data_IF_446398754011
#
_entry.id   IF_446398754011
#
_cell.length_a   1.000
_cell.length_b   1.000
_cell.length_c   1.000
_cell.angle_alpha   90.00
_cell.angle_beta   90.00
_cell.angle_gamma   90.00
#
_symmetry.space_group_name_H-M   'P 1'
#
loop_
_entity.id
_entity.type
_entity.pdbx_description
1 polymer ?
#
# COMPACT_ATOMS: atom_id res chain seq x y z
N UNK A 1 -15.51 19.09 14.83
CA UNK A 1 -16.38 19.01 13.16
C UNK A 1 -15.58 20.25 12.66
N UNK A 2 -14.83 19.98 11.46
CA UNK A 2 -14.44 20.84 10.72
C UNK A 2 -15.31 21.16 9.42
N UNK A 3 -15.76 22.54 9.31
CA UNK A 3 -16.21 22.91 7.81
C UNK A 3 -17.88 22.40 7.67
N UNK A 4 -18.52 21.09 8.93
CA UNK A 4 -20.06 20.52 8.79
C UNK A 4 -19.40 19.11 8.49
N UNK A 5 -18.11 18.95 8.74
CA UNK A 5 -18.04 17.62 8.72
C UNK A 5 -17.58 17.41 10.14
N UNK A 6 -17.69 15.95 10.31
CA UNK A 6 -17.68 15.24 11.66
C UNK A 6 -16.43 14.34 11.40
N UNK A 7 -15.26 14.60 12.08
CA UNK A 7 -14.12 13.85 12.00
C UNK A 7 -13.59 13.08 13.73
N UNK A 8 -13.72 11.53 13.15
CA UNK A 8 -13.35 10.88 13.76
C UNK A 8 -12.04 10.27 13.91
N UNK A 9 -10.76 10.62 14.81
CA UNK A 9 -9.48 9.98 14.41
C UNK A 9 -8.68 8.98 15.25
N UNK A 10 -8.14 7.96 14.94
CA UNK A 10 -7.50 7.35 16.13
C UNK A 10 -8.68 5.99 16.47
N UNK A 11 -9.79 6.18 15.59
CA UNK A 11 -10.64 4.45 16.10
C UNK A 11 -10.27 3.32 16.02
N UNK A 12 -9.97 2.58 16.74
CA UNK A 12 -9.33 0.79 17.07
C UNK A 12 -10.19 0.32 16.02
N UNK A 13 -9.46 -0.88 15.14
CA UNK A 13 -10.14 -1.69 14.56
C UNK A 13 -9.34 -3.05 14.60
N UNK A 14 -8.24 -2.86 15.54
CA UNK A 14 -7.46 -4.47 15.99
C UNK A 14 -6.68 -3.68 17.36
N UNK A 15 -6.79 -4.81 18.71
CA UNK A 15 -5.29 -4.61 19.73
C UNK A 15 -4.42 -4.42 19.40
N UNK A 16 -3.63 -3.77 20.45
CA UNK A 16 -1.95 -3.79 20.46
C UNK A 16 -1.62 -4.76 19.56
N UNK A 17 -0.73 -4.31 18.87
CA UNK A 17 0.16 -5.59 18.22
C UNK A 17 1.67 -5.59 18.65
N UNK A 18 2.04 -4.77 19.14
CA UNK A 18 3.45 -4.87 19.92
C UNK A 18 3.39 -6.14 20.72
N UNK A 19 4.66 -6.51 21.93
CA UNK A 19 4.57 -7.65 22.45
C UNK A 19 4.55 -9.14 21.56
N UNK A 20 3.44 -9.94 22.33
CA UNK A 20 3.33 -11.49 22.15
C UNK A 20 2.22 -11.28 21.02
N UNK A 21 1.94 -10.09 20.79
CA UNK A 21 1.12 -10.01 19.37
C UNK A 21 1.76 -9.43 18.01
N UNK A 22 3.19 -9.46 18.33
CA UNK A 22 3.85 -8.80 17.19
C UNK A 22 3.79 -10.71 16.30
N UNK A 23 3.85 -9.99 14.74
CA UNK A 23 4.20 -11.06 14.16
C UNK A 23 2.62 -12.19 13.88
N UNK A 24 1.41 -11.86 14.41
CA UNK A 24 0.96 -12.95 14.57
C UNK A 24 -0.46 -11.73 13.69
N UNK A 25 -1.12 -12.41 13.19
CA UNK A 25 -2.86 -11.66 12.50
C UNK A 25 -3.17 -11.07 13.75
N UNK A 26 -4.04 -9.40 13.24
CA UNK A 26 -4.49 -8.89 14.00
C UNK A 26 -5.59 -9.51 15.08
N UNK A 27 -5.39 -8.94 16.34
CA UNK A 27 -6.07 -9.53 17.24
C UNK A 27 -7.64 -8.80 17.84
N UNK A 28 -8.78 -8.75 18.05
CA UNK A 28 -10.19 -8.22 18.28
C UNK A 28 -9.76 -7.20 19.31
N UNK A 29 -10.39 -6.17 19.31
CA UNK A 29 -10.26 -4.93 20.40
C UNK A 29 -11.05 -5.59 21.36
N UNK A 30 -10.36 -5.33 22.74
CA UNK A 30 -11.23 -5.38 23.52
C UNK A 30 -12.29 -4.90 24.04
N UNK A 31 -13.17 -5.44 24.33
CA UNK A 31 -15.06 -4.29 24.74
C UNK A 31 -14.95 -3.52 25.81
N UNK A 32 -15.46 -2.49 25.55
CA UNK A 32 -14.98 -0.86 26.71
C UNK A 32 -16.14 -0.93 27.42
N UNK A 33 -16.67 0.05 28.11
CA UNK A 33 -17.74 0.72 28.43
C UNK A 33 -17.65 2.14 28.68
N UNK A 34 -18.56 3.12 28.50
CA UNK A 34 -18.30 4.63 28.07
C UNK A 34 -18.47 4.94 26.92
N UNK A 35 -17.79 6.14 26.94
CA UNK A 35 -17.68 7.63 25.96
C UNK A 35 -16.16 7.05 25.48
N UNK A 36 -15.37 7.10 24.65
CA UNK A 36 -14.02 6.49 24.21
C UNK A 36 -13.94 8.38 23.02
N UNK A 37 -12.72 9.52 23.58
CA UNK A 37 -12.74 10.38 22.64
C UNK A 37 -12.33 10.06 21.52
N UNK A 38 -12.13 10.60 20.19
CA UNK A 38 -11.22 10.27 19.04
C UNK A 38 -10.99 11.42 18.50
N UNK A 39 -10.42 12.24 18.90
CA UNK A 39 -10.31 13.76 18.79
C UNK A 39 -8.68 13.69 18.08
N UNK A 40 -7.68 12.92 18.84
CA UNK A 40 -6.60 12.42 18.38
C UNK A 40 -5.75 11.45 17.19
N UNK A 41 -5.13 11.48 16.40
CA UNK A 41 -4.49 10.62 15.28
C UNK A 41 -3.68 9.65 16.55
N UNK A 42 -3.99 8.33 16.27
CA UNK A 42 -3.20 7.25 16.70
C UNK A 42 -1.72 6.79 16.18
N UNK A 43 -1.24 5.91 16.86
CA UNK A 43 0.15 5.67 16.49
C UNK A 43 0.32 5.53 14.60
N UNK A 44 1.36 6.18 13.61
CA UNK A 44 1.33 5.25 12.78
C UNK A 44 2.53 3.92 13.11
N UNK A 45 2.32 3.26 12.13
CA UNK A 45 3.33 1.97 12.03
C UNK A 45 4.55 2.39 12.12
N UNK A 46 5.57 1.62 12.91
CA UNK A 46 7.01 1.87 13.12
C UNK A 46 8.11 1.66 11.38
N UNK A 47 8.43 2.78 11.13
CA UNK A 47 8.83 3.30 9.82
C UNK A 47 10.26 3.84 9.92
N UNK A 48 10.92 3.35 8.41
CA UNK A 48 12.35 4.47 8.84
C UNK A 48 11.64 6.06 8.20
N UNK A 49 11.86 7.26 9.08
CA UNK A 49 11.74 8.35 8.50
C UNK A 49 12.13 8.92 7.05
N UNK A 50 10.95 8.91 6.53
CA UNK A 50 11.72 9.41 4.61
C UNK A 50 11.96 10.44 4.42
N UNK A 51 13.33 10.09 3.52
CA UNK A 51 14.48 11.14 3.49
C UNK A 51 13.75 12.41 1.97
N UNK A 52 13.86 13.75 2.55
CA UNK A 52 12.79 14.70 1.79
C UNK A 52 14.34 15.24 0.83
N UNK A 53 14.91 14.12 -0.04
CA UNK A 53 16.20 14.43 -0.77
C UNK A 53 15.86 14.55 -2.22
N UNK A 54 14.45 14.83 -2.36
CA UNK A 54 14.04 14.99 -3.38
C UNK A 54 13.20 16.17 -4.11
N UNK A 55 13.52 16.86 -5.33
CA UNK A 55 12.78 18.64 -5.91
C UNK A 55 11.38 18.87 -5.25
N UNK A 56 10.76 17.95 -5.22
CA UNK A 56 9.47 18.29 -4.84
C UNK A 56 9.17 17.71 -3.21
N UNK A 57 10.14 17.74 -2.29
CA UNK A 57 10.11 17.36 -1.27
C UNK A 57 8.67 18.46 -0.43
N UNK A 58 8.99 19.86 -0.91
CA UNK A 58 8.33 20.53 0.13
C UNK A 58 6.69 20.60 -0.36
N UNK A 59 6.80 20.16 -1.74
CA UNK A 59 5.33 19.76 -2.35
C UNK A 59 4.28 18.33 -1.63
N UNK A 60 4.97 17.50 -1.81
CA UNK A 60 4.73 16.19 -1.11
C UNK A 60 4.84 16.07 0.13
N UNK A 61 3.99 16.63 0.99
CA UNK A 61 3.72 16.14 2.77
C UNK A 61 3.88 14.98 3.56
N UNK A 62 4.55 14.16 2.28
CA UNK A 62 4.50 12.79 2.84
C UNK A 62 5.06 12.14 4.27
N UNK A 63 6.06 13.35 4.49
CA UNK A 63 6.82 12.96 5.77
C UNK A 63 6.63 13.72 6.91
N UNK A 64 5.05 14.69 6.92
CA UNK A 64 4.09 14.90 8.06
C UNK A 64 3.41 13.74 7.56
N UNK A 65 3.38 13.25 9.53
CA UNK A 65 2.63 12.53 9.94
C UNK A 65 2.40 12.76 11.51
N UNK A 66 1.25 13.28 11.86
CA UNK A 66 0.92 14.04 12.95
C UNK A 66 0.23 12.21 13.79
N UNK A 67 0.86 12.64 14.82
CA UNK A 67 0.42 11.30 15.88
C UNK A 67 1.72 10.76 16.54
N UNK A 68 2.22 9.94 17.22
CA UNK A 68 3.43 9.04 17.94
C UNK A 68 3.87 8.02 16.58
N UNK A 69 5.18 7.45 16.89
CA UNK A 69 5.67 5.81 15.94
C UNK A 69 5.30 5.00 17.34
N UNK A 70 3.98 3.76 16.79
CA UNK A 70 4.77 2.91 17.33
C UNK A 70 4.20 1.74 17.19
N UNK A 71 3.66 0.23 17.62
CA UNK A 71 3.40 -0.73 17.33
C UNK A 71 1.86 -1.16 17.33
N UNK A 72 1.45 -0.16 18.22
CA UNK A 72 0.11 0.15 18.70
C UNK A 72 -0.75 1.09 17.39
N UNK A 73 -0.67 0.37 16.74
CA UNK A 73 -0.93 1.37 15.60
C UNK A 73 -2.13 0.93 14.80
N UNK A 74 -2.74 -0.60 14.93
CA UNK A 74 -4.17 -0.29 14.16
C UNK A 74 -5.38 0.14 14.37
N UNK A 75 -5.41 0.82 13.90
CA UNK A 75 -6.22 2.48 14.07
C UNK A 75 -6.86 2.64 12.35
N UNK A 76 -7.73 3.38 12.33
CA UNK A 76 -8.33 4.12 11.13
C UNK A 76 -8.62 5.77 11.66
N UNK A 77 -9.08 6.74 10.91
CA UNK A 77 -9.48 8.15 11.12
C UNK A 77 -11.00 7.65 10.05
N UNK A 78 -11.77 9.04 10.26
CA UNK A 78 -13.21 8.86 9.31
C UNK A 78 -13.60 10.36 9.24
N UNK A 79 -14.10 10.60 8.31
CA UNK A 79 -15.11 11.85 7.92
C UNK A 79 -16.31 11.44 7.45
N UNK A 80 -17.20 11.87 7.91
CA UNK A 80 -18.02 12.32 7.22
C UNK A 80 -19.51 13.36 7.59
N UNK A 81 -20.45 13.60 6.64
CA UNK A 81 -20.87 15.30 6.37
C UNK A 81 -22.29 14.78 8.19
N UNK A 82 -22.48 13.63 8.12
CA UNK A 82 -23.59 13.42 9.26
C UNK A 82 -23.49 12.09 9.93
N UNK A 83 -23.07 11.74 10.73
CA UNK A 83 -23.15 10.89 11.94
C UNK A 83 -24.48 10.34 12.22
N UNK A 84 -24.63 9.10 12.89
CA UNK A 84 -26.33 8.88 13.63
C UNK A 84 -27.42 9.15 12.56
N UNK A 85 -27.23 8.87 10.75
CA UNK A 85 -28.45 9.20 10.20
C UNK A 85 -28.72 7.76 9.46
N UNK A 86 -30.10 7.83 8.90
CA UNK A 86 -30.07 6.67 7.87
C UNK A 86 -29.98 6.53 6.44
N UNK A 87 -29.28 7.36 5.94
CA UNK A 87 -28.84 8.12 4.92
C UNK A 87 -28.04 7.17 3.81
N UNK A 88 -27.47 6.10 4.51
CA UNK A 88 -26.35 4.88 3.32
C UNK A 88 -25.83 5.88 2.53
N UNK A 89 -25.26 6.78 2.83
CA UNK A 89 -24.06 7.37 2.07
C UNK A 89 -22.66 6.13 1.58
N UNK A 90 -22.06 6.41 -0.12
CA UNK A 90 -21.20 5.60 0.10
C UNK A 90 -20.00 5.88 0.45
N UNK A 91 -19.13 4.37 1.14
CA UNK A 91 -17.81 4.66 1.69
C UNK A 91 -16.66 4.57 0.73
N UNK A 92 -15.52 5.47 1.37
CA UNK A 92 -14.76 5.00 0.48
C UNK A 92 -13.39 4.84 1.76
N UNK A 93 -12.73 3.87 1.11
CA UNK A 93 -11.93 3.50 2.56
C UNK A 93 -10.38 3.66 1.26
N UNK A 94 -9.63 4.73 1.87
CA UNK A 94 -8.53 4.61 1.35
C UNK A 94 -7.18 3.94 2.17
N UNK A 95 -6.46 3.18 1.25
CA UNK A 95 -5.11 2.80 1.89
C UNK A 95 -3.76 3.60 1.08
N UNK A 96 -2.96 3.81 2.20
CA UNK A 96 -2.33 5.05 2.10
C UNK A 96 -0.95 4.13 0.90
N UNK A 97 0.00 5.17 0.58
CA UNK A 97 0.95 4.88 -0.46
C UNK A 97 1.90 4.51 0.55
N UNK A 98 3.74 4.61 -0.12
CA UNK A 98 4.77 4.08 0.85
C UNK A 98 5.26 2.95 0.61
N UNK A 99 4.67 1.73 -0.33
CA UNK A 99 5.04 0.40 -0.74
C UNK A 99 4.14 -0.39 0.34
N UNK A 100 5.27 -1.09 0.88
CA UNK A 100 4.87 -1.77 2.38
C UNK A 100 5.69 -1.71 3.42
N UNK A 101 6.26 -0.94 3.39
CA UNK A 101 7.29 -0.08 4.51
C UNK A 101 7.29 0.74 4.65
N UNK A 102 6.73 2.42 4.45
CA UNK A 102 6.13 3.56 4.56
C UNK A 102 5.11 3.99 5.16
N UNK A 103 4.90 5.70 5.01
CA UNK A 103 3.64 6.12 4.64
C UNK A 103 2.65 5.46 6.01
N UNK A 104 1.44 6.66 5.93
CA UNK A 104 -0.01 6.62 7.19
C UNK A 104 -1.06 6.60 6.20
N UNK A 105 -1.85 7.07 7.04
CA UNK A 105 -3.47 7.40 7.37
C UNK A 105 -3.34 8.65 7.53
N UNK A 106 -2.29 9.16 8.88
CA UNK A 106 -2.59 10.30 9.35
C UNK A 106 -1.83 11.61 8.54
N UNK A 107 -0.68 10.97 7.06
CA UNK A 107 -0.85 11.92 6.61
C UNK A 107 -1.62 13.16 5.73
N UNK A 108 -1.51 14.94 5.70
CA UNK A 108 -2.22 15.40 5.79
C UNK A 108 -2.71 15.02 3.95
N UNK A 109 -1.87 15.02 3.07
CA UNK A 109 -2.98 14.30 1.65
C UNK A 109 -3.83 13.07 2.04
N UNK A 110 -4.02 12.48 3.21
CA UNK A 110 -5.09 11.75 3.22
C UNK A 110 -6.44 11.89 4.31
N UNK A 111 -6.27 13.62 4.65
CA UNK A 111 -7.33 13.92 4.48
C UNK A 111 -8.34 13.96 4.46
N UNK A 112 -9.57 13.38 4.64
CA UNK A 112 -10.97 13.01 3.73
C UNK A 112 -11.59 13.79 3.80
N UNK A 113 -11.54 15.23 4.31
CA UNK A 113 -12.52 16.15 4.52
C UNK A 113 -13.55 16.89 3.42
N UNK A 114 -12.09 16.82 2.42
CA UNK A 114 -13.33 17.73 1.04
C UNK A 114 -13.80 16.64 0.33
N UNK A 115 -12.84 15.57 0.49
CA UNK A 115 -13.80 14.01 -0.20
C UNK A 115 -15.50 14.02 0.25
N UNK A 116 -15.07 13.80 1.56
CA UNK A 116 -16.50 13.43 2.48
C UNK A 116 -17.83 14.62 1.70
N UNK A 117 -16.96 15.85 2.34
CA UNK A 117 -17.63 16.94 1.45
C UNK A 117 -18.53 16.92 0.16
N UNK A 118 -17.50 16.88 -0.57
CA UNK A 118 -18.03 17.38 -1.84
C UNK A 118 -18.55 15.66 -2.79
N UNK A 119 -18.13 14.49 -2.16
CA UNK A 119 -18.61 13.49 -3.00
C UNK A 119 -19.92 13.20 -1.75
N UNK A 120 -20.64 13.78 -0.84
CA UNK A 120 -21.29 13.69 0.31
C UNK A 120 -21.50 11.39 0.36
N UNK A 121 -20.00 11.38 1.00
CA UNK A 121 -19.68 10.13 1.21
C UNK A 121 -19.21 10.31 2.29
N UNK A 122 -18.87 8.92 3.06
CA UNK A 122 -18.15 9.00 4.07
C UNK A 122 -16.40 8.76 4.38
N UNK A 123 -15.39 8.74 4.42
CA UNK A 123 -13.79 8.59 4.00
C UNK A 123 -13.56 8.12 4.90
N UNK A 124 -12.47 7.04 5.00
CA UNK A 124 -12.11 6.06 6.04
C UNK A 124 -10.66 5.88 5.29
N UNK A 125 -9.49 6.74 6.46
CA UNK A 125 -8.12 5.82 6.08
C UNK A 125 -7.24 5.18 6.99
N UNK A 126 -6.71 4.02 6.89
CA UNK A 126 -6.28 2.67 7.95
C UNK A 126 -4.99 3.14 7.65
N UNK A 127 -4.39 3.23 9.32
CA UNK A 127 -3.08 2.61 9.56
C UNK A 127 -2.88 1.33 9.88
N UNK A 128 -2.16 0.38 9.45
CA UNK A 128 -1.20 -0.81 9.60
C UNK A 128 -0.32 -1.10 9.59
N UNK A 129 0.23 -2.41 10.33
CA UNK A 129 1.62 -3.07 10.23
C UNK A 129 2.59 -3.10 9.08
N UNK A 130 4.02 -2.00 8.68
CA UNK A 130 4.43 -2.04 7.66
C UNK A 130 5.82 -2.94 7.98
N UNK A 131 6.50 -3.09 6.98
CA UNK A 131 8.26 -3.08 7.05
C UNK A 131 8.06 -4.81 7.80
N UNK A 132 9.00 -5.44 7.99
CA UNK A 132 9.25 -6.53 8.77
C UNK A 132 8.27 -7.18 10.04
N UNK A 133 7.85 -6.07 10.41
CA UNK A 133 6.51 -5.79 11.26
C UNK A 133 4.97 -6.30 10.69
N UNK A 134 5.12 -6.17 9.92
CA UNK A 134 4.14 -6.89 8.67
C UNK A 134 3.93 -7.73 8.21
N UNK A 135 5.07 -8.41 7.64
CA UNK A 135 5.80 -9.02 6.50
C UNK A 135 6.76 -9.65 6.54
N UNK A 136 6.95 -10.00 7.92
CA UNK A 136 8.52 -10.86 8.38
C UNK A 136 7.70 -11.94 8.23
N UNK A 137 8.27 -13.08 7.25
CA UNK A 137 8.14 -14.37 7.24
C UNK A 137 8.51 -15.63 8.07
N UNK A 138 8.13 -16.30 9.25
CA UNK A 138 8.51 -17.03 10.35
C UNK A 138 8.80 -18.45 9.93
N UNK A 139 7.74 -19.06 8.67
CA UNK A 139 7.74 -20.48 8.97
C UNK A 139 5.88 -20.84 7.74
N UNK A 140 5.67 -22.17 8.34
CA UNK A 140 4.56 -21.68 7.61
C UNK A 140 3.50 -22.93 8.64
N UNK A 141 4.04 -23.71 10.28
CA UNK A 141 3.59 -23.27 10.95
C UNK A 141 3.67 -22.77 11.87
N UNK A 142 2.16 -23.41 12.96
CA UNK A 142 2.30 -22.44 14.35
C UNK A 142 1.28 -21.13 14.32
N UNK A 143 1.61 -20.13 15.39
CA UNK A 143 0.85 -19.43 15.73
C UNK A 143 1.51 -18.23 15.14
N UNK A 144 2.93 -18.13 14.03
CA UNK A 144 3.12 -17.21 13.16
C UNK A 144 3.17 -17.55 11.52
N UNK A 145 2.29 -18.98 11.06
CA UNK A 145 2.44 -19.51 10.11
C UNK A 145 1.95 -17.93 9.27
N UNK A 146 1.02 -17.16 9.38
CA UNK A 146 0.56 -15.70 8.68
C UNK A 146 1.01 -15.05 8.69
N UNK A 147 2.49 -14.60 9.29
CA UNK A 147 3.24 -13.33 10.06
C UNK A 147 4.10 -12.73 8.33
N UNK A 148 3.93 -13.46 7.68
CA UNK A 148 4.41 -12.85 6.18
C UNK A 148 3.47 -12.06 5.74
N UNK A 149 2.47 -12.18 6.20
CA UNK A 149 0.70 -11.47 5.58
C UNK A 149 0.17 -10.27 6.73
N UNK A 150 0.82 -10.21 7.84
CA UNK A 150 0.05 -9.78 9.12
C UNK A 150 -0.38 -8.63 8.89
N UNK A 151 0.49 -7.51 7.83
CA UNK A 151 0.26 -6.60 7.50
C UNK A 151 -0.92 -6.20 6.21
N UNK A 152 -1.29 -7.35 5.92
CA UNK A 152 -2.51 -7.76 5.20
C UNK A 152 -4.06 -8.29 5.31
N UNK A 153 -3.38 -9.08 6.87
CA UNK A 153 -4.50 -9.49 7.66
C UNK A 153 -5.52 -8.23 8.28
N UNK A 154 -4.17 -7.22 8.56
CA UNK A 154 -4.30 -5.94 9.09
C UNK A 154 -5.92 -5.17 8.39
N UNK A 155 -5.36 -5.06 7.38
CA UNK A 155 -6.23 -4.23 6.21
C UNK A 155 -7.32 -5.29 5.94
N UNK A 156 -7.47 -6.52 6.08
CA UNK A 156 -8.95 -7.69 6.10
C UNK A 156 -9.89 -7.24 7.39
N UNK A 157 -9.18 -6.94 8.04
CA UNK A 157 -9.44 -6.32 9.96
C UNK A 157 -10.12 -5.26 9.83
N UNK A 158 -9.09 -4.18 9.37
CA UNK A 158 -9.95 -2.68 8.87
C UNK A 158 -11.16 -2.98 8.07
N UNK A 159 -11.54 -3.51 7.23
CA UNK A 159 -12.88 -3.81 6.31
C UNK A 159 -13.70 -4.10 6.87
N UNK A 160 -13.36 -5.75 7.57
CA UNK A 160 -14.69 -5.99 8.85
C UNK A 160 -15.09 -4.83 9.36
N UNK A 161 -14.17 -4.17 10.74
CA UNK A 161 -14.75 -3.14 11.09
C UNK A 161 -15.26 -2.25 10.45
N UNK A 162 -15.04 -1.83 8.98
CA UNK A 162 -16.38 -1.12 8.62
C UNK A 162 -17.36 -1.45 8.27
N UNK A 163 -17.32 -2.49 7.60
CA UNK A 163 -18.54 -3.70 7.81
C UNK A 163 -19.84 -3.44 8.77
N UNK A 164 -19.04 -3.64 9.78
CA UNK A 164 -19.56 -3.58 11.27
C UNK A 164 -20.52 -2.15 12.15
N UNK A 165 -19.68 -1.59 11.49
CA UNK A 165 -19.85 -0.14 12.40
C UNK A 165 -20.12 1.20 11.42
N UNK A 166 -19.92 1.50 10.07
CA UNK A 166 -19.79 2.47 9.23
C UNK A 166 -21.45 2.76 9.47
N UNK A 167 -22.64 1.92 9.56
CA UNK A 167 -23.71 2.40 9.36
C UNK A 167 -24.19 3.30 10.82
N UNK A 168 -23.40 3.63 11.68
CA UNK A 168 -23.61 4.42 12.90
C UNK A 168 -23.01 5.84 12.32
N UNK A 169 -22.03 5.73 11.47
CA UNK A 169 -21.11 7.14 10.55
C UNK A 169 -22.61 7.33 9.36
N UNK A 170 -23.33 7.21 9.01
CA UNK A 170 -24.08 7.02 7.96
C UNK A 170 -24.21 6.66 7.03
N UNK A 171 -22.99 5.57 6.79
CA UNK A 171 -22.21 5.13 5.33
C UNK A 171 -22.94 3.87 5.27
N UNK A 172 -23.15 3.21 4.16
CA UNK A 172 -23.56 1.73 3.48
C UNK A 172 -22.75 0.94 3.41
N UNK A 173 -22.38 -0.35 4.69
CA UNK A 173 -21.42 -1.26 4.38
C UNK A 173 -21.55 -1.86 2.95
N UNK A 174 -22.64 -1.91 2.48
CA UNK A 174 -22.84 -2.47 0.69
C UNK A 174 -22.38 -1.72 -0.52
N UNK A 175 -21.60 -0.53 -0.17
CA UNK A 175 -21.48 0.61 -1.00
C UNK A 175 -20.03 1.33 -0.68
N UNK A 176 -18.78 0.30 -0.52
CA UNK A 176 -17.65 0.66 -0.30
C UNK A 176 -16.82 0.27 -1.28
N UNK A 177 -16.18 0.94 -1.59
CA UNK A 177 -14.85 1.82 -2.36
C UNK A 177 -13.85 1.11 -1.69
N UNK A 178 -13.02 0.14 -2.35
CA UNK A 178 -11.21 0.10 -1.69
C UNK A 178 -10.61 0.93 -2.80
N UNK A 179 -9.73 1.93 -2.28
CA UNK A 179 -9.22 2.84 -3.40
C UNK A 179 -7.66 3.14 -2.39
N UNK A 180 -6.64 3.29 -3.39
CA UNK A 180 -5.27 3.39 -2.85
C UNK A 180 -4.08 4.06 -4.48
N UNK A 181 -3.15 5.00 -4.24
CA UNK A 181 -2.41 5.13 -4.96
C UNK A 181 -1.03 4.71 -4.56
N UNK A 182 0.02 3.86 -5.72
CA UNK A 182 1.09 3.75 -5.57
C UNK A 182 1.24 1.72 -4.38
N UNK A 183 1.94 2.07 -3.52
CA UNK A 183 1.90 0.80 -2.36
C UNK A 183 0.18 1.27 -1.92
N UNK A 184 -1.00 1.60 -1.96
CA UNK A 184 -2.10 1.91 -1.60
C UNK A 184 -2.50 0.91 -2.36
N UNK A 185 -2.19 1.19 -4.21
CA UNK A 185 -3.00 0.49 -4.71
C UNK A 185 -2.68 -1.08 -4.59
N UNK A 186 -1.00 -1.57 -4.79
CA UNK A 186 -0.70 -2.98 -4.37
C UNK A 186 -1.30 -3.14 -3.32
N UNK A 187 -1.68 -2.89 -2.49
CA UNK A 187 -2.86 -3.40 -1.38
C UNK A 187 -3.79 -3.36 -1.92
N UNK A 188 -4.59 -2.45 -2.40
CA UNK A 188 -5.88 -2.88 -3.34
C UNK A 188 -5.83 -4.20 -4.35
N UNK A 189 -4.68 -4.28 -4.84
CA UNK A 189 -4.41 -5.36 -5.81
C UNK A 189 -4.78 -6.89 -5.06
N UNK A 190 -4.08 -6.66 -3.81
CA UNK A 190 -3.46 -8.12 -3.06
C UNK A 190 -5.20 -8.45 -1.89
N UNK A 191 -6.22 -7.24 -1.77
CA UNK A 191 -7.40 -7.50 -1.46
C UNK A 191 -8.60 -8.15 -1.98
N UNK A 192 -8.29 -7.78 -3.33
CA UNK A 192 -8.93 -8.26 -4.46
C UNK A 192 -8.62 -9.79 -4.75
N UNK A 193 -7.36 -9.54 -4.38
CA UNK A 193 -7.01 -11.87 -4.65
C UNK A 193 -7.15 -12.70 -3.15
N UNK A 194 -7.70 -12.06 -2.25
CA UNK A 194 -7.63 -12.48 -0.57
C UNK A 194 -9.21 -12.45 -0.45
N UNK A 195 -9.02 -14.30 -0.26
CA UNK A 195 -10.33 -15.02 0.36
C UNK A 195 -11.16 -14.71 1.06
N UNK A 196 -10.59 -13.65 2.14
CA UNK A 196 -10.97 -13.42 3.43
C UNK A 196 -11.66 -11.70 3.30
N UNK A 197 -10.92 -11.14 2.24
CA UNK A 197 -11.49 -9.92 1.76
C UNK A 197 -12.83 -10.13 0.76
N UNK A 198 -13.32 -10.93 0.50
CA UNK A 198 -14.70 -11.27 -0.42
C UNK A 198 -15.63 -10.78 -0.18
N UNK A 199 -16.17 -9.64 -0.33
CA UNK A 199 -17.88 -8.97 0.61
C UNK A 199 -17.95 -8.43 1.14
N UNK A 200 -16.47 -7.60 1.45
CA UNK A 200 -16.22 -6.19 2.18
C UNK A 200 -15.86 -5.10 1.70
N UNK A 201 -15.89 -5.05 0.14
CA UNK A 201 -16.33 -4.04 -0.34
C UNK A 201 -17.27 -4.06 -2.30
N UNK A 202 -17.44 -3.39 -2.55
CA UNK A 202 -17.99 -3.36 -3.65
C UNK A 202 -17.49 -2.82 -5.16
N UNK A 203 -16.44 -2.24 -4.64
CA UNK A 203 -16.12 -1.25 -5.77
C UNK A 203 -14.69 -1.13 -5.52
N UNK A 204 -13.60 -0.85 -6.69
CA UNK A 204 -11.84 -0.96 -6.40
C UNK A 204 -11.45 0.25 -6.96
N UNK A 205 -10.32 0.89 -6.64
CA UNK A 205 -9.70 1.68 -7.54
C UNK A 205 -7.86 1.52 -7.25
N UNK A 206 -7.29 1.15 -7.90
CA UNK A 206 -5.62 1.11 -7.87
C UNK A 206 -5.33 2.20 -9.06
N UNK A 207 -4.48 3.58 -8.16
CA UNK A 207 -3.76 4.17 -8.83
C UNK A 207 -2.11 4.20 -8.41
N UNK A 208 -1.39 4.46 -10.02
CA UNK A 208 0.24 4.11 -10.05
C UNK A 208 0.63 2.89 -9.07
N UNK A 209 -0.60 2.10 -8.74
CA UNK A 209 0.08 1.01 -7.71
C UNK A 209 -0.44 -0.21 -8.31
N UNK A 210 -0.62 -0.94 -9.38
CA UNK A 210 -0.84 -2.35 -10.46
C UNK A 210 -0.01 -3.36 -9.25
N UNK A 211 -0.54 -4.15 -8.65
CA UNK A 211 0.50 -5.53 -8.35
C UNK A 211 0.26 -7.12 -8.96
N UNK A 212 0.83 -7.39 -9.45
CA UNK A 212 0.72 -8.48 -10.20
C UNK A 212 1.32 -9.82 -9.18
N UNK A 213 2.35 -9.75 -8.72
CA UNK A 213 2.38 -10.79 -7.55
C UNK A 213 2.60 -10.51 -6.34
N UNK A 214 2.59 -11.86 -5.63
CA UNK A 214 3.22 -11.45 -3.92
C UNK A 214 4.55 -12.23 -4.28
N UNK A 215 5.18 -11.44 -2.78
CA UNK A 215 6.25 -12.31 -2.72
C UNK A 215 6.21 -13.76 -2.37
N UNK A 216 7.39 -14.65 -2.85
CA UNK A 216 7.42 -16.27 -3.10
C UNK A 216 7.86 -16.64 -1.12
N UNK A 217 7.66 -17.81 -0.94
CA UNK A 217 7.80 -18.11 0.25
C UNK A 217 9.17 -18.22 0.40
N UNK A 218 10.37 -18.97 -0.30
CA UNK A 218 11.53 -18.91 -0.66
C UNK A 218 12.34 -17.05 -0.55
N UNK A 219 11.63 -16.55 -1.46
CA UNK A 219 12.50 -15.18 -1.12
C UNK A 219 12.02 -14.39 0.07
N UNK A 220 10.66 -14.53 0.47
CA UNK A 220 10.71 -14.48 2.00
C UNK A 220 11.60 -15.06 3.04
N UNK A 221 11.70 -16.46 3.23
CA UNK A 221 12.52 -17.28 3.88
C UNK A 221 14.16 -16.71 3.97
N UNK A 222 14.30 -16.34 2.71
CA UNK A 222 15.80 -15.79 2.09
C UNK A 222 16.22 -14.45 2.86
N UNK A 223 15.16 -13.56 3.06
CA UNK A 223 14.63 -12.34 3.48
C UNK A 223 15.01 -12.36 5.04
N UNK A 224 14.13 -13.08 5.36
CA UNK A 224 13.78 -13.21 7.04
C UNK A 224 15.46 -14.07 7.70
N UNK A 225 15.75 -15.00 6.92
CA UNK A 225 16.84 -15.70 7.15
C UNK A 225 18.45 -14.51 7.46
N UNK A 226 18.20 -13.30 6.77
CA UNK A 226 19.12 -12.41 6.70
C UNK A 226 19.06 -11.49 7.78
N UNK A 227 17.37 -11.65 8.13
CA UNK A 227 17.27 -10.00 8.92
C UNK A 227 17.50 -11.07 10.23
N UNK A 228 17.17 -12.26 10.75
CA UNK A 228 17.90 -12.79 12.19
C UNK A 228 18.81 -12.84 12.12
N UNK A 229 20.10 -13.11 11.25
CA UNK A 229 21.51 -13.10 11.15
C UNK A 229 21.80 -11.67 11.45
N UNK A 230 21.30 -11.31 11.24
CA UNK A 230 22.10 -9.35 11.78
C UNK A 230 21.61 -8.86 13.30
N UNK A 231 20.21 -9.90 13.65
CA UNK A 231 19.98 -9.71 15.03
C UNK A 231 20.88 -10.71 15.98
N UNK A 232 21.83 -11.95 15.71
CA UNK A 232 22.34 -12.63 15.86
C UNK A 232 21.56 -13.44 16.66
N UNK A 233 19.87 -13.68 15.88
CA UNK A 233 18.67 -14.63 16.57
C UNK A 233 18.51 -15.76 15.28
N UNK A 234 18.33 -17.18 16.12
CA UNK A 234 17.87 -18.03 15.52
C UNK A 234 16.41 -18.16 15.16
N UNK A 235 15.83 -18.82 14.25
CA UNK A 235 14.39 -18.75 14.05
C UNK A 235 13.06 -19.21 14.91
N UNK A 236 13.77 -20.32 15.85
CA UNK A 236 13.47 -20.94 16.83
C UNK A 236 13.22 -20.07 18.39
N UNK A 237 13.87 -18.53 17.87
CA UNK A 237 13.80 -17.73 19.16
C UNK A 237 13.06 -16.67 19.09
N UNK A 238 11.50 -16.76 18.39
CA UNK A 238 10.44 -16.60 18.63
C UNK A 238 10.22 -15.38 19.49
N UNK A 239 10.42 -15.90 20.64
CA UNK A 239 10.05 -14.94 22.08
C UNK A 239 11.21 -13.60 22.02
N UNK A 240 12.20 -14.26 21.87
CA UNK A 240 13.48 -13.19 21.94
C UNK A 240 13.31 -12.14 20.43
N UNK A 241 12.48 -12.71 19.82
CA UNK A 241 12.44 -11.79 18.37
C UNK A 241 11.68 -10.46 18.65
N UNK A 242 10.56 -11.40 19.38
CA UNK A 242 9.29 -10.39 20.20
C UNK A 242 9.82 -9.44 20.78
N UNK A 243 11.04 -9.52 21.96
CA UNK A 243 11.44 -8.55 22.52
C UNK A 243 12.29 -7.39 22.29
N UNK A 244 12.90 -7.92 20.71
CA UNK A 244 13.21 -6.62 19.89
C UNK A 244 12.91 -5.12 20.01
N UNK A 245 13.16 -4.50 20.09
CA UNK A 245 13.36 -2.83 20.09
C UNK A 245 12.54 -2.68 19.07
N UNK A 246 11.46 -2.38 18.61
CA UNK A 246 11.22 -2.08 17.18
C UNK A 246 12.32 -0.82 15.89
N UNK A 247 12.94 -0.50 16.91
CA UNK A 247 14.19 0.48 16.08
C UNK A 247 15.33 -0.01 15.59
N UNK A 248 16.05 -1.06 16.79
CA UNK A 248 16.90 -2.36 16.18
C UNK A 248 16.53 -3.08 14.84
N UNK A 249 15.01 -3.40 15.54
CA UNK A 249 14.07 -4.25 14.04
C UNK A 249 14.36 -3.55 12.72
N UNK A 250 14.15 -2.28 12.19
CA UNK A 250 14.06 -1.45 11.35
C UNK A 250 15.32 -1.30 11.15
N UNK A 251 16.56 -1.09 11.84
CA UNK A 251 17.64 -0.99 11.27
C UNK A 251 18.68 -1.81 11.03
N UNK A 252 18.33 -2.95 11.32
CA UNK A 252 18.40 -4.58 11.17
C UNK A 252 17.94 -4.85 9.34
N UNK A 253 17.00 -4.53 9.25
CA UNK A 253 16.03 -4.08 7.56
C UNK A 253 16.59 -3.64 6.88
N UNK A 254 17.05 -2.11 7.70
CA UNK A 254 17.37 -1.24 6.22
C UNK A 254 19.12 -1.59 5.86
N UNK A 255 19.83 -2.35 6.54
CA UNK A 255 20.97 -2.99 6.31
C UNK A 255 20.92 -4.37 5.61
N UNK A 256 19.85 -5.11 5.49
CA UNK A 256 19.29 -5.85 4.47
C UNK A 256 18.90 -5.41 3.12
N UNK A 257 18.45 -4.59 3.54
CA UNK A 257 17.84 -3.63 1.84
C UNK A 257 18.71 -2.96 1.48
N UNK A 258 20.07 -2.27 2.12
CA UNK A 258 21.13 -1.67 1.82
C UNK A 258 21.86 -2.66 0.66
N UNK A 259 22.04 -4.17 1.54
CA UNK A 259 22.65 -5.39 1.09
C UNK A 259 21.70 -5.74 -0.69
N UNK A 260 20.38 -5.48 -0.62
CA UNK A 260 20.17 -5.91 -1.96
C UNK A 260 20.37 -5.05 -2.70
N UNK A 261 20.33 -3.68 -2.24
CA UNK A 261 20.67 -2.61 -3.66
C UNK A 261 22.34 -2.29 -3.85
N UNK A 262 22.87 -3.12 -3.29
CA UNK A 262 24.62 -3.17 -3.45
C UNK A 262 24.87 -4.17 -4.37
N UNK A 263 23.83 -5.12 -4.26
CA UNK A 263 23.94 -6.62 -5.50
C UNK A 263 23.29 -6.18 -6.52
N UNK A 264 22.47 -4.94 -6.86
CA UNK A 264 21.77 -4.18 -7.78
C UNK A 264 20.21 -4.89 -7.77
N UNK A 265 19.87 -5.83 -6.83
CA UNK A 265 18.27 -6.14 -6.73
C UNK A 265 17.58 -5.19 -5.90
N UNK A 266 16.49 -4.70 -6.35
CA UNK A 266 15.12 -3.89 -6.05
C UNK A 266 14.90 -4.33 -4.99
N UNK A 267 15.03 -3.40 -3.80
CA UNK A 267 14.66 -3.96 -2.03
C UNK A 267 13.24 -4.37 -2.26
N UNK A 268 13.49 -5.24 -1.79
CA UNK A 268 11.45 -6.16 -1.71
C UNK A 268 11.40 -7.35 -0.14
N UNK A 269 12.59 -6.93 0.56
CA UNK A 269 12.66 -7.96 1.43
C UNK A 269 11.30 -8.41 2.42
N UNK A 270 10.09 -6.97 2.09
CA UNK A 270 9.49 -7.17 3.42
C UNK A 270 8.44 -6.60 2.46
N UNK A 271 7.78 -7.79 2.12
CA UNK A 271 6.19 -7.39 1.37
C UNK A 271 5.25 -8.61 1.84
N UNK A 272 4.07 -8.78 1.23
CA UNK A 272 3.08 -9.80 1.04
C UNK A 272 3.27 -10.97 0.62
N UNK A 273 3.19 -12.18 1.52
CA UNK A 273 3.70 -13.81 0.95
C UNK A 273 3.03 -14.30 0.48
N UNK A 274 2.98 -15.75 0.12
CA UNK A 274 2.07 -16.68 -0.50
C UNK A 274 1.78 -17.42 0.68
N UNK A 275 0.46 -17.54 1.41
CA UNK A 275 0.49 -18.28 2.04
C UNK A 275 -1.64 -18.55 2.37
N UNK A 276 -1.53 -19.21 3.64
CA UNK A 276 -2.89 -18.66 3.89
C UNK A 276 -3.77 -18.05 3.17
N UNK A 277 -3.22 -16.86 4.16
CA UNK A 277 -4.20 -15.58 3.72
C UNK A 277 -4.23 -14.96 2.06
N UNK A 278 -3.13 -15.14 1.77
CA UNK A 278 -2.55 -14.74 0.23
C UNK A 278 -2.50 -16.21 -0.50
N UNK A 279 -3.33 -16.80 -0.96
CA UNK A 279 -3.19 -18.13 -1.48
C UNK A 279 -2.78 -18.22 -2.70
N UNK A 280 -2.69 -17.25 -3.86
CA UNK A 280 -2.06 -17.08 -4.89
C UNK A 280 -1.81 -15.08 -5.37
N UNK A 281 -0.85 -15.33 -6.19
CA UNK A 281 -0.65 -14.06 -6.48
C UNK A 281 -1.93 -13.32 -7.16
N UNK A 282 -1.73 -11.83 -6.69
CA UNK A 282 -3.59 -11.56 -6.77
C UNK A 282 -3.58 -11.21 -8.52
N UNK A 283 -2.66 -10.76 -9.41
CA UNK A 283 -3.03 -10.90 -10.93
C UNK A 283 -2.08 -11.43 -11.72
N UNK A 284 -1.44 -12.54 -11.49
CA UNK A 284 -1.18 -13.61 -12.59
C UNK A 284 -1.00 -15.06 -11.89
N UNK A 285 -1.39 -16.44 -12.76
CA UNK A 285 -1.24 -15.69 -14.33
C UNK A 285 -2.56 -15.11 -14.44
N UNK A 286 -3.42 -14.54 -14.25
CA UNK A 286 -5.20 -13.98 -14.71
C UNK A 286 -5.15 -13.47 -13.51
N UNK A 287 -6.77 -12.56 -13.72
CA UNK A 287 -7.35 -11.73 -12.64
C UNK A 287 -8.02 -13.17 -11.75
N UNK A 288 -7.92 -12.29 -10.40
CA UNK A 288 -8.47 -13.66 -9.33
C UNK A 288 -9.88 -13.53 -9.61
N UNK A 289 -10.36 -14.68 -9.11
CA UNK A 289 -11.40 -14.77 -9.15
C UNK A 289 -12.76 -14.50 -8.00
N UNK A 290 -11.81 -13.95 -6.62
CA UNK A 290 -12.20 -13.80 -5.89
C UNK A 290 -13.40 -12.23 -5.71
N UNK A 291 -12.55 -11.32 -6.85
CA UNK A 291 -13.05 -10.34 -6.98
C UNK A 291 -13.72 -9.89 -8.73
N UNK A 292 -14.00 -10.90 -9.44
CA UNK A 292 -14.61 -10.87 -10.61
C UNK A 292 -15.63 -10.13 -10.82
N UNK A 293 -16.70 -10.08 -9.90
CA UNK A 293 -17.98 -9.36 -10.00
C UNK A 293 -17.95 -7.74 -9.74
N UNK A 294 -16.60 -7.24 -9.21
CA UNK A 294 -15.82 -6.24 -8.12
C UNK A 294 -15.58 -4.99 -9.37
N UNK A 295 -16.29 -4.18 -9.42
CA UNK A 295 -15.90 -2.97 -11.04
C UNK A 295 -14.67 -2.52 -10.27
N UNK A 296 -13.47 -1.92 -11.17
CA UNK A 296 -12.69 -1.82 -11.03
C UNK A 296 -11.95 -0.48 -12.04
N UNK A 297 -11.66 0.09 -11.02
CA UNK A 297 -10.98 1.82 -12.22
C UNK A 297 -9.25 1.79 -12.19
N UNK A 298 -8.45 1.53 -12.83
CA UNK A 298 -6.85 1.65 -12.98
C UNK A 298 -6.53 2.99 -13.57
N UNK A 299 -5.85 3.38 -12.79
CA UNK A 299 -5.04 5.35 -13.54
C UNK A 299 -3.95 4.74 -13.22
N UNK A 300 -2.83 5.22 -14.52
CA UNK A 300 -1.40 6.46 -14.51
C UNK A 300 -1.53 7.60 -14.13
N UNK A 301 -0.50 8.02 -14.16
CA UNK A 301 -0.43 9.43 -14.67
C UNK A 301 0.95 9.17 -15.92
N UNK A 302 0.85 9.88 -16.98
CA UNK A 302 1.81 10.33 -18.20
C UNK A 302 2.84 10.51 -17.97
N UNK A 303 3.50 10.47 -16.71
CA UNK A 303 5.01 11.26 -16.81
C UNK A 303 5.13 10.97 -15.06
N UNK A 304 5.09 9.46 -14.42
CA UNK A 304 5.34 9.25 -13.36
C UNK A 304 6.16 9.25 -12.56
N UNK A 305 7.13 9.16 -12.82
CA UNK A 305 8.69 8.93 -12.62
C UNK A 305 9.21 10.63 -12.49
N UNK A 306 8.61 11.73 -13.51
CA UNK A 306 9.50 12.86 -12.88
C UNK A 306 9.54 13.60 -11.91
N UNK A 307 9.15 13.03 -10.92
CA UNK A 307 9.07 13.55 -9.22
C UNK A 307 10.54 12.99 -8.31
N UNK A 308 11.05 12.31 -9.19
CA UNK A 308 12.23 11.31 -9.09
C UNK A 308 13.41 11.58 -9.08
N UNK A 309 13.65 12.39 -10.81
CA UNK A 309 14.73 12.95 -11.60
C UNK A 309 14.90 13.83 -11.44
N UNK A 310 16.39 14.25 -11.23
CA UNK A 310 16.72 15.72 -10.88
C UNK A 310 17.68 16.36 -11.89
N UNK A 311 18.30 15.56 -13.00
CA UNK A 311 19.27 15.49 -14.04
C UNK A 311 17.79 16.04 -15.32
N UNK A 312 17.58 17.32 -15.20
CA UNK A 312 16.92 18.54 -15.80
C UNK A 312 17.69 18.34 -17.75
N UNK A 313 19.25 18.47 -17.22
CA UNK A 313 20.01 18.91 -18.20
C UNK A 313 20.39 17.27 -18.90
N UNK A 314 20.00 16.61 -18.89
CA UNK A 314 20.08 14.81 -19.56
C UNK A 314 20.18 14.91 -20.89
N UNK A 315 21.06 14.47 -21.59
CA UNK A 315 21.34 14.45 -23.14
C UNK A 315 20.70 13.18 -23.13
N UNK A 316 20.64 12.94 -25.04
CA UNK A 316 19.96 12.13 -25.36
C UNK A 316 21.22 10.90 -25.53
N UNK A 317 22.24 10.83 -25.76
CA UNK A 317 23.46 9.91 -25.05
C UNK A 317 23.19 9.55 -23.69
N UNK A 318 23.00 9.90 -23.08
CA UNK A 318 22.60 9.58 -21.41
C UNK A 318 21.63 9.25 -21.30
N UNK A 319 20.26 9.43 -21.85
CA UNK A 319 19.10 8.64 -21.72
C UNK A 319 19.28 7.18 -23.25
N UNK A 320 20.01 7.45 -23.91
CA UNK A 320 20.33 5.75 -24.74
C UNK A 320 21.16 4.87 -23.59
N UNK A 321 21.92 5.42 -22.92
CA UNK A 321 23.04 5.01 -21.85
C UNK A 321 22.13 3.94 -20.86
N UNK A 322 21.09 5.18 -20.11
CA UNK A 322 20.33 3.98 -18.90
C UNK A 322 19.83 3.30 -19.50
N UNK A 323 18.88 3.51 -20.79
CA UNK A 323 17.80 2.51 -21.18
C UNK A 323 18.92 1.29 -21.81
N UNK A 324 19.91 1.30 -22.19
CA UNK A 324 20.56 -0.29 -22.79
C UNK A 324 20.97 -0.54 -21.26
N UNK A 325 21.17 -0.34 -20.42
CA UNK A 325 21.27 -0.78 -19.24
C UNK A 325 19.77 -1.70 -18.73
N UNK A 326 18.68 -1.16 -18.87
CA UNK A 326 17.38 -2.17 -18.57
C UNK A 326 16.46 -2.39 -19.95
N UNK A 327 16.63 -2.36 -21.02
CA UNK A 327 16.54 -3.02 -22.17
C UNK A 327 17.53 -3.79 -22.94
N UNK A 328 18.68 -3.43 -23.00
CA UNK A 328 19.85 -4.26 -23.99
C UNK A 328 19.60 -3.56 -25.71
N UNK A 329 19.19 -4.51 -26.27
CA UNK A 329 19.51 -4.28 -27.66
C UNK A 329 18.15 -3.06 -27.90
N UNK A 330 17.03 -3.33 -27.54
CA UNK A 330 15.77 -2.65 -27.87
C UNK A 330 15.84 -1.41 -27.53
N UNK A 331 16.82 -1.10 -26.74
CA UNK A 331 17.02 0.88 -26.28
C UNK A 331 17.00 1.72 -27.55
N UNK A 332 17.16 1.50 -28.67
CA UNK A 332 17.36 2.36 -29.40
C UNK A 332 16.00 2.72 -30.28
N UNK A 333 15.50 1.25 -30.34
CA UNK A 333 13.82 1.05 -31.08
C UNK A 333 13.15 2.06 -29.91
N UNK A 334 13.01 1.62 -28.85
CA UNK A 334 12.60 2.06 -27.89
C UNK A 334 12.36 3.95 -27.36
N UNK A 335 13.72 4.31 -27.23
CA UNK A 335 13.19 5.47 -27.65
C UNK A 335 13.30 6.35 -28.67
N UNK A 336 13.49 6.09 -29.60
CA UNK A 336 12.82 6.46 -31.18
C UNK A 336 11.47 6.65 -30.97
N UNK A 337 11.12 5.19 -31.05
CA UNK A 337 9.29 5.27 -30.49
C UNK A 337 8.71 6.51 -29.67
N UNK A 338 9.32 6.69 -28.39
CA UNK A 338 8.90 7.82 -27.38
C UNK A 338 8.96 9.06 -28.15
N UNK A 339 10.02 9.56 -28.70
CA UNK A 339 10.53 10.47 -29.34
C UNK A 339 10.06 11.20 -30.44
N UNK A 340 9.47 9.59 -31.53
CA UNK A 340 8.57 10.20 -32.31
C UNK A 340 6.82 10.71 -31.98
N UNK A 341 6.33 9.94 -31.09
CA UNK A 341 4.78 10.05 -30.07
C UNK A 341 5.14 11.50 -29.84
N UNK A 342 6.50 11.75 -29.22
CA UNK A 342 6.59 13.50 -28.66
C UNK A 342 7.69 14.25 -28.87
N UNK A 343 7.99 14.65 -30.42
CA UNK A 343 9.02 14.90 -30.94
C UNK A 343 9.44 16.34 -30.30
N UNK A 344 8.33 17.37 -29.44
CA UNK A 344 8.87 18.54 -28.84
C UNK A 344 9.64 18.21 -27.49
N UNK A 345 9.43 17.01 -27.05
CA UNK A 345 9.68 16.53 -25.20
C UNK A 345 11.52 16.64 -25.23
N UNK A 346 11.27 16.89 -24.02
CA UNK A 346 13.62 17.25 -23.77
C UNK A 346 13.88 15.66 -23.41
N UNK A 347 15.08 15.47 -23.27
CA UNK A 347 15.94 14.04 -22.82
C UNK A 347 14.80 13.80 -21.42
N UNK A 348 14.94 14.31 -20.50
CA UNK A 348 14.50 14.20 -19.15
C UNK A 348 13.05 13.62 -19.31
N UNK A 349 12.03 14.45 -20.46
CA UNK A 349 10.86 13.97 -20.33
C UNK A 349 10.80 12.41 -20.83
N UNK A 350 11.44 12.42 -21.83
CA UNK A 350 11.02 11.12 -22.39
C UNK A 350 12.24 9.82 -21.53
N UNK A 351 13.05 10.21 -20.80
CA UNK A 351 13.47 9.29 -19.79
C UNK A 351 12.37 9.25 -18.52
N UNK A 352 11.97 9.94 -18.71
CA UNK A 352 11.16 9.96 -17.03
C UNK A 352 9.51 8.86 -17.58
N UNK A 353 9.14 8.81 -18.92
CA UNK A 353 7.90 8.85 -19.44
C UNK A 353 8.43 7.40 -19.67
N UNK A 354 9.23 7.19 -20.21
CA UNK A 354 9.83 5.32 -20.25
C UNK A 354 9.88 5.03 -19.20
N UNK A 355 10.14 5.28 -18.07
CA UNK A 355 10.79 4.81 -16.54
C UNK A 355 9.23 4.91 -16.10
N UNK A 356 8.24 5.57 -16.61
CA UNK A 356 6.75 5.59 -15.74
C UNK A 356 6.02 4.10 -17.01
N UNK A 357 6.55 4.02 -18.05
CA UNK A 357 5.18 3.29 -18.92
C UNK A 357 5.89 1.73 -18.15
N UNK A 358 7.45 1.62 -18.02
CA UNK A 358 8.21 0.19 -17.76
C UNK A 358 7.84 -0.19 -16.34
N UNK A 359 7.82 0.74 -14.91
CA UNK A 359 7.54 0.90 -14.14
C UNK A 359 6.26 1.12 -13.41
N UNK A 360 4.93 1.22 -14.01
CA UNK A 360 3.67 1.33 -13.60
C UNK A 360 2.51 1.17 -14.77
N UNK A 361 2.62 2.10 -15.83
CA UNK A 361 1.99 1.07 -16.65
C UNK A 361 2.04 0.04 -17.57
N UNK A 362 3.10 -0.96 -17.25
CA UNK A 362 2.91 -2.12 -18.02
C UNK A 362 1.97 -3.01 -17.12
N UNK A 363 2.43 -2.86 -15.96
CA UNK A 363 1.93 -3.51 -14.68
C UNK A 363 0.23 -3.06 -14.87
N UNK A 364 -0.50 -2.19 -15.12
CA UNK A 364 -1.58 -1.51 -15.08
C UNK A 364 -2.26 -2.13 -16.33
N UNK A 365 -1.71 -2.32 -17.45
CA UNK A 365 -2.42 -2.47 -18.69
C UNK A 365 -2.23 -4.04 -18.19
N UNK A 366 -1.47 -4.96 -18.08
CA UNK A 366 -1.58 -6.37 -17.96
C UNK A 366 -2.49 -6.76 -16.73
N UNK A 367 -3.18 -5.76 -15.93
CA UNK A 367 -4.22 -5.94 -14.95
C UNK A 367 -5.30 -5.85 -15.77
N UNK A 368 -5.33 -4.91 -16.23
CA UNK A 368 -6.89 -4.46 -17.61
C UNK A 368 -6.96 -5.80 -17.96
N UNK A 369 -5.79 -5.82 -19.14
CA UNK A 369 -6.16 -7.23 -19.73
C UNK A 369 -6.41 -8.44 -19.26
N UNK A 370 -6.04 -8.56 -17.88
CA UNK A 370 -6.48 -10.28 -17.53
C UNK A 370 -7.75 -9.97 -17.16
N UNK A 371 -7.85 -9.08 -16.09
CA UNK A 371 -9.61 -8.37 -15.82
C UNK A 371 -10.21 -8.44 -17.29
N UNK A 372 -10.28 -8.04 -18.52
CA UNK A 372 -11.11 -8.20 -19.95
C UNK A 372 -10.80 -9.40 -20.08
N UNK A 373 -9.78 -10.22 -20.33
CA UNK A 373 -9.89 -11.69 -20.44
C UNK A 373 -10.85 -12.70 -19.62
N UNK A 374 -10.70 -12.27 -18.49
CA UNK A 374 -11.57 -13.00 -17.56
C UNK A 374 -12.96 -12.81 -17.71
N UNK A 375 -13.52 -11.73 -17.99
CA UNK A 375 -14.74 -11.38 -17.95
C UNK A 375 -15.68 -10.88 -16.57
N UNK A 376 -16.67 -10.61 -16.47
CA UNK A 376 -17.16 -10.13 -15.13
C UNK A 376 -17.44 -8.51 -15.27
N UNK A 377 -17.19 -7.71 -14.00
CA UNK A 377 -17.66 -6.45 -13.93
C UNK A 377 -16.60 -5.72 -14.57
N UNK A 378 -17.34 -4.62 -15.34
CA UNK A 378 -16.77 -3.58 -15.84
C UNK A 378 -15.58 -3.09 -15.06
N UNK A 379 -14.55 -2.65 -15.64
CA UNK A 379 -13.02 -2.06 -15.65
C UNK A 379 -12.74 -1.25 -16.91
N UNK A 380 -12.43 0.47 -16.17
CA UNK A 380 -11.97 1.43 -16.80
C UNK A 380 -10.42 1.52 -16.35
N UNK A 381 -9.83 1.78 -17.65
CA UNK A 381 -8.45 2.57 -17.19
C UNK A 381 -8.69 4.25 -17.96
N UNK A 382 -7.80 5.31 -16.93
CA UNK A 382 -7.12 6.27 -17.37
C UNK A 382 -5.98 7.01 -17.00
N UNK A 383 -5.62 7.45 -18.13
CA UNK A 383 -4.44 7.90 -17.96
C UNK A 383 -4.36 9.61 -17.29
N UNK A 384 -3.57 9.88 -16.53
CA UNK A 384 -3.69 11.45 -15.90
C UNK A 384 -2.41 12.28 -17.14
N UNK A 385 -2.78 13.26 -17.93
CA UNK A 385 -1.74 13.99 -18.25
C UNK A 385 -1.93 15.42 -18.04
N UNK A 386 -0.71 15.98 -17.42
CA UNK A 386 -0.88 17.62 -16.63
C UNK A 386 -0.79 18.71 -17.57
#
# INVERSE_FOLDING_TARGET
SSGGIAVFKGLRYGADSSGANRFRPPQPVQPWSGVRDAFDYGNIAPQIPGNRRHVYADLILNDVQPGGMGEDCLVLNLWTPEPNTNRKRPVIVRFHGGGFYGGSSNNPGGDGEMLARFGDCVVVTVNHRLSALGYLYLGEEGPFADSGAAGMADLVASLQWVARNVEAFGGDPARVMIVGQSGGGAKVSHLMAMPAAKGLFSSAGVMSGSALTSMTREQADKASAQLLQRLDLRRDQIKELQAVPFTTLLAAQADVEADERRRGEAPRSFAPVLGEIIPHHPFTPGAPEESRDIPLVVSTALDERTYREVRFDMTWDEVLATLQKRVGEDAQMLLEAYRDETPSATPFIINARIASGTYCRLAANTMLERRVAAGGAPTWAYLWEA
#
